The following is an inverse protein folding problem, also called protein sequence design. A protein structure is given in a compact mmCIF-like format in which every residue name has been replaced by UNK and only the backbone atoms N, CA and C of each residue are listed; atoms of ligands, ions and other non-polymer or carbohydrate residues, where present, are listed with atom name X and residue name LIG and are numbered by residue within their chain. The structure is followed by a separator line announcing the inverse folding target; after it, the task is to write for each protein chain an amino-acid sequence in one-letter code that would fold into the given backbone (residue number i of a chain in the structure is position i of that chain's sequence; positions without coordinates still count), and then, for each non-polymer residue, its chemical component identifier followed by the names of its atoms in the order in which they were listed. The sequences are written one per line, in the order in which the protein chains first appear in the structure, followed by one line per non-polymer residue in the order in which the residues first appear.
data_IF_048285584246
#
_entry.id   IF_048285584246
#
_cell.length_a   1.000
_cell.length_b   1.000
_cell.length_c   1.000
_cell.angle_alpha   90.00
_cell.angle_beta   90.00
_cell.angle_gamma   90.00
#
_symmetry.space_group_name_H-M   'P 1'
#
loop_
_entity.id
_entity.type
_entity.pdbx_description
1 polymer ?
#
# COMPACT_ATOMS: atom_id res chain seq x y z
N UNK A 1 7.20 -11.06 -8.48
CA UNK A 1 6.19 -12.16 -8.73
C UNK A 1 5.65 -12.83 -8.28
N UNK A 2 6.05 -13.88 -7.58
CA UNK A 2 5.97 -14.81 -6.61
C UNK A 2 4.76 -15.68 -6.61
N UNK A 3 3.80 -14.47 -5.50
CA UNK A 3 2.80 -14.47 -5.79
C UNK A 3 1.65 -14.40 -6.66
N UNK A 4 1.85 -13.99 -8.09
CA UNK A 4 0.92 -13.83 -9.17
C UNK A 4 0.70 -15.10 -9.78
N UNK A 5 1.78 -16.16 -10.12
CA UNK A 5 1.57 -17.03 -10.83
C UNK A 5 0.75 -18.29 -10.73
N UNK A 6 -0.43 -18.44 -10.96
CA UNK A 6 -1.33 -19.54 -11.24
C UNK A 6 -1.23 -20.78 -11.28
N UNK A 7 0.30 -21.22 -11.20
CA UNK A 7 1.10 -22.58 -11.40
C UNK A 7 0.87 -22.42 -10.14
N UNK A 8 1.39 -21.92 -9.07
CA UNK A 8 2.02 -22.00 -7.91
C UNK A 8 1.12 -21.21 -6.72
N UNK A 9 0.27 -20.57 -7.13
CA UNK A 9 -0.49 -19.69 -6.44
C UNK A 9 -2.02 -19.50 -6.06
N UNK A 10 -2.54 -20.05 -5.25
CA UNK A 10 -4.21 -20.09 -4.82
C UNK A 10 -5.23 -18.99 -5.52
N UNK A 11 -5.86 -19.26 -5.60
CA UNK A 11 -7.00 -17.99 -6.13
C UNK A 11 -6.95 -16.36 -4.96
N UNK A 12 -7.09 -17.13 -4.07
CA UNK A 12 -7.18 -16.10 -2.52
C UNK A 12 -5.94 -15.21 -2.63
N UNK A 13 -4.85 -16.10 -2.81
CA UNK A 13 -2.93 -15.50 -2.93
C UNK A 13 -3.36 -14.82 -3.83
N UNK A 14 -3.77 -14.59 -5.12
CA UNK A 14 -3.59 -13.80 -5.97
C UNK A 14 -4.66 -12.76 -6.01
N UNK A 15 -5.37 -12.88 -5.01
CA UNK A 15 -6.73 -11.87 -4.50
C UNK A 15 -6.01 -10.83 -3.71
N UNK A 16 -5.24 -11.40 -3.11
CA UNK A 16 -4.56 -10.66 -1.78
C UNK A 16 -3.55 -10.03 -2.27
N UNK A 17 -2.36 -10.75 -3.12
CA UNK A 17 -1.45 -9.98 -3.68
C UNK A 17 -1.97 -9.04 -4.80
N UNK A 18 -3.29 -8.75 -5.46
CA UNK A 18 -3.67 -7.92 -6.37
C UNK A 18 -4.12 -6.84 -5.30
N UNK A 19 -4.85 -7.18 -4.07
CA UNK A 19 -4.72 -6.03 -3.05
C UNK A 19 -3.66 -5.40 -2.48
N UNK A 20 -2.50 -5.64 -2.40
CA UNK A 20 -1.46 -5.40 -2.28
C UNK A 20 -0.68 -4.54 -2.80
N UNK A 21 -1.15 -4.76 -4.24
CA UNK A 21 -0.15 -4.25 -5.64
C UNK A 21 -0.98 -2.58 -5.11
N UNK A 22 -2.33 -2.92 -5.43
CA UNK A 22 -3.17 -1.48 -5.62
C UNK A 22 -3.36 -0.68 -4.02
N UNK A 23 -3.02 -1.73 -2.98
CA UNK A 23 -3.18 -0.84 -2.04
C UNK A 23 -1.86 -0.47 -1.43
N UNK A 24 -0.72 -1.10 -1.68
CA UNK A 24 0.69 -0.88 -0.94
C UNK A 24 1.81 -0.63 -1.82
N UNK A 25 1.86 -1.38 -2.89
CA UNK A 25 2.66 -0.83 -4.14
C UNK A 25 2.50 0.73 -4.00
N UNK A 26 3.25 1.45 -4.52
CA UNK A 26 3.31 2.89 -4.88
C UNK A 26 2.56 3.30 -3.57
N UNK A 27 2.16 3.18 -2.57
CA UNK A 27 1.81 4.26 -1.64
C UNK A 27 2.31 5.36 -1.25
N UNK A 28 3.53 4.83 -1.33
CA UNK A 28 5.30 5.57 -0.62
C UNK A 28 5.37 6.86 -1.60
N UNK A 29 4.92 6.27 -3.28
CA UNK A 29 5.18 7.64 -4.37
C UNK A 29 3.58 8.11 -4.23
N UNK A 30 2.74 7.90 -4.37
CA UNK A 30 1.30 8.78 -3.83
C UNK A 30 1.41 9.94 -2.98
N UNK A 31 2.40 9.47 -1.87
CA UNK A 31 2.64 10.35 -0.38
C UNK A 31 3.61 11.77 -0.79
N UNK A 32 4.48 11.07 -1.90
CA UNK A 32 5.62 11.79 -2.18
C UNK A 32 4.92 12.83 -3.33
N UNK A 33 4.31 12.92 -3.90
CA UNK A 33 3.46 13.80 -4.79
C UNK A 33 2.62 14.43 -4.30
N UNK A 34 2.03 13.90 -2.93
CA UNK A 34 1.33 15.04 -1.98
C UNK A 34 1.75 15.80 -1.38
N UNK A 35 3.09 15.18 -1.18
CA UNK A 35 4.02 16.41 -0.19
C UNK A 35 4.66 17.45 -1.15
N UNK A 36 5.21 16.61 -2.73
CA UNK A 36 4.93 18.04 -3.62
C UNK A 36 3.60 19.15 -3.41
N UNK A 37 2.73 18.75 -3.44
CA UNK A 37 1.09 19.63 -3.51
C UNK A 37 1.57 20.51 -2.86
N UNK A 38 1.92 19.44 -0.96
CA UNK A 38 1.59 20.78 0.02
C UNK A 38 2.91 21.89 -0.03
N UNK A 39 3.46 21.77 -0.91
CA UNK A 39 4.60 23.03 -1.20
C UNK A 39 4.52 23.54 -2.53
N UNK A 40 2.89 23.77 -3.06
CA UNK A 40 2.58 24.28 -4.37
C UNK A 40 3.30 24.20 -5.55
N UNK A 41 3.54 23.28 -5.42
CA UNK A 41 4.48 22.95 -6.47
C UNK A 41 3.78 21.52 -7.70
N UNK A 42 4.17 21.53 -8.97
CA UNK A 42 3.52 20.86 -9.99
C UNK A 42 2.29 20.60 -10.04
N UNK A 43 0.96 21.61 -10.03
CA UNK A 43 -0.06 21.45 -10.12
C UNK A 43 -0.71 20.46 -10.83
N UNK A 44 -0.49 19.84 -12.03
CA UNK A 44 -1.17 18.91 -12.89
C UNK A 44 -0.63 17.68 -12.66
N UNK A 45 0.61 17.72 -12.12
CA UNK A 45 1.06 16.24 -11.72
C UNK A 45 0.11 15.94 -9.74
N UNK A 46 -0.44 16.41 -9.38
CA UNK A 46 -0.22 16.66 -8.37
C UNK A 46 -2.28 16.55 -8.50
N UNK A 47 -2.79 17.48 -9.48
CA UNK A 47 -4.13 16.53 -9.49
C UNK A 47 -4.52 15.38 -10.12
N UNK A 48 -3.12 14.89 -11.24
CA UNK A 48 -3.94 13.61 -11.94
C UNK A 48 -3.45 12.25 -10.57
N UNK A 49 -2.30 12.89 -9.49
CA UNK A 49 -1.98 12.06 -8.57
C UNK A 49 -3.41 11.88 -7.24
N UNK A 50 -3.75 12.92 -7.12
CA UNK A 50 -5.65 12.66 -6.68
C UNK A 50 -6.51 12.04 -7.59
N UNK A 51 -6.57 11.62 -8.26
CA UNK A 51 -7.58 11.19 -9.29
C UNK A 51 -7.03 9.66 -9.27
N UNK A 52 -5.71 9.63 -9.67
CA UNK A 52 -4.74 8.17 -9.49
C UNK A 52 -5.05 7.18 -8.22
N UNK A 53 -4.69 8.09 -6.86
CA UNK A 53 -4.89 7.40 -6.09
C UNK A 53 -6.09 7.23 -5.53
N UNK A 54 -6.92 8.27 -5.90
CA UNK A 54 -8.41 7.69 -5.21
C UNK A 54 -9.13 6.09 -6.33
N UNK A 55 -8.76 6.32 -7.92
CA UNK A 55 -9.34 5.17 -8.01
C UNK A 55 -8.24 3.86 -7.62
N UNK A 56 -7.01 3.91 -7.36
CA UNK A 56 -6.27 2.73 -6.49
C UNK A 56 -6.92 2.43 -5.47
N UNK A 57 -7.92 3.33 -4.39
CA UNK A 57 -8.55 3.29 -3.49
C UNK A 57 -9.53 1.97 -3.65
N UNK A 58 -10.09 2.61 -4.75
CA UNK A 58 -11.10 1.93 -5.35
C UNK A 58 -11.28 0.22 -5.82
N UNK A 59 -9.97 -0.22 -6.82
CA UNK A 59 -9.66 -1.40 -6.94
C UNK A 59 -9.27 -1.72 -5.39
N UNK A 60 -8.29 -1.07 -4.68
CA UNK A 60 -8.39 -1.93 -3.10
C UNK A 60 -9.63 -2.49 -2.55
N UNK A 61 -10.22 -1.57 -2.46
CA UNK A 61 -11.53 -1.96 -1.46
C UNK A 61 -12.82 -3.25 -2.35
N UNK A 62 -12.45 -2.93 -3.72
CA UNK A 62 -12.71 -4.00 -4.60
C UNK A 62 -12.35 -4.99 -4.42
N UNK A 63 -10.84 -5.50 -4.52
CA UNK A 63 -10.35 -6.80 -3.57
C UNK A 63 -10.44 -7.42 -2.27
N UNK A 64 -10.44 -5.99 -1.52
CA UNK A 64 -10.97 -6.83 -0.03
C UNK A 64 -12.56 -6.97 0.35
N UNK A 65 -13.21 -6.73 -0.86
CA UNK A 65 -14.74 -7.15 -0.96
C UNK A 65 -14.63 -8.90 -1.74
N UNK A 66 -13.93 -8.33 -2.59
CA UNK A 66 -13.43 -10.33 -3.20
C UNK A 66 -13.09 -11.26 -2.66
N UNK A 67 -12.24 -10.69 -1.87
CA UNK A 67 -11.57 -11.75 -0.77
C UNK A 67 -12.84 -11.74 0.61
N UNK A 68 -13.50 -11.17 1.00
CA UNK A 68 -14.71 -11.13 1.75
C UNK A 68 -15.23 -12.07 1.44
N UNK A 69 -15.35 -12.29 0.27
CA UNK A 69 -16.62 -13.56 -0.31
C UNK A 69 -15.94 -14.67 -0.45
N UNK A 70 -14.38 -14.71 -0.02
CA UNK A 70 -13.98 -15.84 -0.20
C UNK A 70 -14.76 -17.11 0.47
N UNK A 71 -14.96 -18.24 0.17
CA UNK A 71 -15.27 -19.26 1.16
C UNK A 71 -14.15 -20.01 1.94
N UNK A 72 -13.18 -20.32 1.13
CA UNK A 72 -11.51 -20.74 1.72
C UNK A 72 -10.42 -19.80 2.15
N UNK A 73 -10.63 -18.78 2.95
CA UNK A 73 -9.98 -17.52 3.50
C UNK A 73 -8.72 -18.21 3.38
N UNK A 74 -7.46 -17.59 3.15
CA UNK A 74 -6.16 -18.14 4.06
C UNK A 74 -5.80 -18.08 5.45
N UNK A 75 -5.14 -18.87 5.88
CA UNK A 75 -4.78 -18.53 7.35
C UNK A 75 -3.91 -16.59 7.68
N UNK A 76 -4.39 -16.38 8.18
CA UNK A 76 -3.83 -15.46 8.93
C UNK A 76 -1.85 -14.86 8.48
N UNK A 77 -1.70 -15.95 9.29
CA UNK A 77 0.30 -15.75 8.93
C UNK A 77 0.48 -15.99 7.18
N UNK A 78 -0.15 -16.79 6.31
CA UNK A 78 0.14 -16.49 5.02
C UNK A 78 -0.08 -15.03 4.44
N UNK A 79 -1.24 -14.62 4.63
CA UNK A 79 -1.90 -13.39 4.48
C UNK A 79 -1.02 -12.23 4.80
N UNK A 80 -0.03 -12.53 6.31
CA UNK A 80 1.09 -11.11 6.73
C UNK A 80 2.30 -11.70 6.21
N UNK A 81 2.36 -12.80 5.53
CA UNK A 81 3.82 -13.10 4.92
C UNK A 81 3.93 -12.14 3.56
N UNK A 82 2.82 -12.53 2.65
CA UNK A 82 2.48 -11.58 1.73
C UNK A 82 2.31 -9.95 1.44
N UNK A 83 1.76 -9.68 3.04
CA UNK A 83 1.72 -8.28 3.16
C UNK A 83 2.89 -7.45 3.75
N UNK A 84 4.05 -8.70 3.98
CA UNK A 84 5.12 -8.30 4.73
C UNK A 84 5.69 -7.86 3.26
N UNK A 85 6.09 -9.47 2.83
CA UNK A 85 6.88 -8.61 1.62
C UNK A 85 6.48 -7.60 0.58
N UNK A 86 5.31 -7.44 0.15
CA UNK A 86 4.79 -6.18 -0.24
C UNK A 86 5.60 -4.95 0.44
N UNK A 87 5.65 -4.73 1.55
CA UNK A 87 5.94 -3.46 2.64
C UNK A 87 7.37 -3.43 2.36
N UNK A 88 8.34 -4.33 2.39
CA UNK A 88 9.62 -4.81 2.61
C UNK A 88 10.10 -3.49 1.03
N UNK A 89 9.43 -4.62 0.08
CA UNK A 89 9.70 -4.23 -1.34
C UNK A 89 9.57 -2.41 -1.69
N UNK A 90 8.34 -2.05 -1.05
CA UNK A 90 7.97 -0.08 -0.95
C UNK A 90 8.85 0.59 0.08
N UNK A 91 9.27 -0.31 1.20
CA UNK A 91 10.41 0.02 2.09
C UNK A 91 11.87 0.14 1.03
N UNK A 92 12.50 -0.53 0.49
CA UNK A 92 13.42 -0.72 -0.49
C UNK A 92 13.40 0.26 -1.68
N UNK A 93 11.83 0.40 -2.01
CA UNK A 93 11.94 1.77 -3.16
C UNK A 93 12.19 3.01 -3.07
N UNK A 94 11.24 3.49 -1.36
CA UNK A 94 11.18 4.72 -1.03
C UNK A 94 12.55 5.43 -0.59
N UNK A 95 13.39 4.37 -0.21
CA UNK A 95 14.82 4.22 0.73
C UNK A 95 16.28 4.76 -0.11
N UNK A 96 16.04 3.38 -1.05
CA UNK A 96 16.88 3.18 -1.74
C UNK A 96 17.19 3.68 -3.34
N UNK A 97 16.00 2.91 -4.20
CA UNK A 97 15.57 3.50 -5.32
C UNK A 97 15.46 5.14 -5.54
N UNK A 98 14.05 5.16 -5.08
CA UNK A 98 14.30 6.85 -5.10
C UNK A 98 13.51 7.31 -3.68
N UNK A 99 14.88 7.59 -3.26
CA UNK A 99 15.31 7.78 -2.02
C UNK A 99 14.05 9.07 -1.65
N UNK A 100 13.06 9.63 -0.92
CA UNK A 100 12.60 10.41 -0.14
C UNK A 100 13.11 11.91 0.41
N UNK A 101 14.46 11.46 0.95
CA UNK A 101 15.08 12.71 1.09
C UNK A 101 15.08 12.86 0.09
N UNK A 102 15.48 12.87 -1.23
CA UNK A 102 15.71 13.73 -2.15
C UNK A 102 14.41 15.09 -2.50
N UNK A 103 13.41 14.81 -2.04
CA UNK A 103 12.27 15.48 -2.30
C UNK A 103 12.10 16.30 -1.06
N UNK A 104 13.15 16.23 0.24
CA UNK A 104 12.65 16.66 1.34
C UNK A 104 11.75 16.01 2.21
N UNK A 105 11.62 14.74 2.22
CA UNK A 105 11.19 13.67 3.32
C UNK A 105 11.81 13.53 4.03
N UNK A 106 11.29 12.34 5.62
CA UNK A 106 12.23 11.94 5.69
C UNK A 106 11.65 10.53 5.39
N UNK A 107 12.78 9.32 4.84
CA UNK A 107 12.48 8.15 4.89
C UNK A 107 11.92 7.20 6.38
N UNK A 108 12.43 7.18 7.21
CA UNK A 108 11.52 6.75 8.71
C UNK A 108 10.31 6.61 8.64
N UNK A 109 9.76 8.42 8.32
CA UNK A 109 8.84 8.49 8.20
C UNK A 109 7.49 7.70 7.04
N UNK A 110 8.47 8.25 6.21
CA UNK A 110 7.67 7.36 5.12
C UNK A 110 7.50 5.74 4.98
N UNK A 111 8.12 5.31 6.10
CA UNK A 111 8.37 3.28 6.38
C UNK A 111 7.11 3.44 7.23
N UNK A 112 7.19 4.61 8.37
CA UNK A 112 6.24 4.38 9.31
C UNK A 112 4.24 4.23 8.53
N UNK A 113 4.38 5.73 7.38
CA UNK A 113 3.07 6.03 6.19
C UNK A 113 3.00 4.22 5.96
N UNK A 114 4.13 3.75 5.13
CA UNK A 114 3.79 2.40 4.04
C UNK A 114 3.23 1.49 5.15
N UNK A 115 3.88 1.09 6.25
CA UNK A 115 2.88 0.04 7.59
C UNK A 115 1.79 0.74 8.07
N UNK A 116 1.75 1.71 8.31
CA UNK A 116 -0.05 2.16 8.66
C UNK A 116 -1.35 1.92 7.32
N UNK A 117 -0.67 1.98 6.11
CA UNK A 117 -1.30 1.81 4.98
C UNK A 117 -1.24 -0.19 4.40
N UNK A 118 -0.55 -0.52 4.84
CA UNK A 118 -0.55 -2.11 5.26
C UNK A 118 -1.43 -2.82 6.45
N UNK A 119 -1.32 -1.89 7.38
CA UNK A 119 -2.53 -2.18 8.88
C UNK A 119 -4.10 -1.67 8.34
N UNK A 120 -4.05 -0.88 7.48
CA UNK A 120 -5.25 -0.65 7.28
C UNK A 120 -5.75 -1.64 6.14
N UNK A 121 -5.26 -1.99 5.57
CA UNK A 121 -5.33 -3.09 3.77
C UNK A 121 -5.57 -4.12 5.30
N UNK A 122 -4.65 -5.02 6.11
CA UNK A 122 -5.13 -5.79 6.77
C UNK A 122 -6.44 -5.81 7.55
N UNK A 123 -6.88 -4.56 8.48
CA UNK A 123 -8.38 -4.47 8.48
C UNK A 123 -9.38 -4.32 7.65
N UNK A 124 -9.26 -4.15 6.67
CA UNK A 124 -10.00 -4.39 5.96
C UNK A 124 -10.49 -5.50 5.15
N UNK A 125 -9.30 -6.43 5.03
CA UNK A 125 -9.12 -7.97 5.18
C UNK A 125 -10.12 -8.81 6.70
N UNK A 126 -10.23 -7.94 7.70
CA UNK A 126 -10.27 -8.74 8.54
C UNK A 126 -9.29 -9.59 9.47
N UNK A 127 -7.99 -9.26 9.15
CA UNK A 127 -7.22 -10.06 9.97
C UNK A 127 -6.33 -9.09 11.01
N UNK A 128 -5.40 -9.25 11.64
CA UNK A 128 -5.08 -8.54 12.70
C UNK A 128 -3.30 -7.75 12.30
N UNK A 129 -3.47 -6.41 12.52
CA UNK A 129 -2.33 -5.64 12.03
C UNK A 129 -1.13 -6.14 12.77
N UNK A 130 -0.02 -5.37 11.83
CA UNK A 130 1.21 -6.20 12.17
C UNK A 130 2.59 -5.44 13.19
N UNK A 131 1.67 -4.06 12.36
CA UNK A 131 3.16 -2.64 12.52
C UNK A 131 2.57 -2.19 13.59
N UNK A 132 1.00 -2.24 13.81
CA UNK A 132 0.29 -1.41 15.08
C UNK A 132 0.64 0.30 14.70
N UNK A 133 1.46 0.91 13.59
CA UNK A 133 1.60 2.15 13.41
C UNK A 133 0.72 3.15 13.60
N UNK A 134 1.17 4.09 14.23
CA UNK A 134 0.30 5.01 14.35
C UNK A 134 0.81 5.97 13.25
N UNK A 135 0.32 7.00 12.55
CA UNK A 135 0.36 7.86 11.75
C UNK A 135 -0.05 9.09 11.89
N UNK A 136 1.21 10.13 12.12
CA UNK A 136 0.79 11.44 12.79
C UNK A 136 1.24 12.87 11.78
N UNK A 137 1.03 12.80 10.41
CA UNK A 137 1.78 13.52 9.17
C UNK A 137 0.77 14.32 8.35
N UNK A 138 -0.54 13.24 7.85
CA UNK A 138 -1.11 13.82 6.53
C UNK A 138 -2.85 12.91 7.11
N UNK A 139 -3.64 13.92 7.37
CA UNK A 139 -5.23 13.19 7.29
C UNK A 139 -5.80 13.80 5.62
N UNK A 140 -4.95 13.56 5.00
CA UNK A 140 -5.11 13.82 3.15
C UNK A 140 -4.48 13.13 2.00
N UNK A 141 -4.22 12.05 2.51
CA UNK A 141 -4.08 10.95 1.69
C UNK A 141 -4.46 10.25 0.96
N UNK A 142 -5.83 10.35 1.54
CA UNK A 142 -7.16 9.55 1.42
C UNK A 142 -8.67 10.10 1.61
#
# INVERSE_FOLDING_TARGET
LKWCDPRVSSYPERVLTFATVEGIFFSGSFCSIFWLKKRGLTPGLSFSNELISRDEGMHTDFASLMYSKLVNKLPGSRVHEIVRDGVTIEHEFVRDSLPVESIGMNSALMCQYIEFVADRLLCSLGVSKIYNACYALVCSCW
#
